data_IF_079887857031
#
_entry.id   IF_079887857031
#
_cell.length_a   1.000
_cell.length_b   1.000
_cell.length_c   1.000
_cell.angle_alpha   90.00
_cell.angle_beta   90.00
_cell.angle_gamma   90.00
#
_symmetry.space_group_name_H-M   'P 1'
#
loop_
_entity.id
_entity.type
_entity.pdbx_description
1 polymer ?
#
# COMPACT_ATOMS: atom_id res chain seq x y z
N UNK A 1 14.08 -15.78 -3.91
CA UNK A 1 14.29 -14.31 -4.79
C UNK A 1 12.99 -13.70 -5.53
N UNK A 2 12.07 -14.90 -6.49
CA UNK A 2 10.77 -14.55 -7.08
C UNK A 2 9.89 -13.41 -6.74
N UNK A 3 9.56 -13.64 -5.30
CA UNK A 3 8.10 -12.21 -4.47
C UNK A 3 9.40 -11.16 -4.38
N UNK A 4 10.45 -11.08 -4.19
CA UNK A 4 11.41 -9.79 -4.52
C UNK A 4 11.53 -8.95 -5.66
N UNK A 5 11.60 -9.90 -6.21
CA UNK A 5 11.78 -9.64 -7.85
C UNK A 5 10.33 -8.90 -8.61
N UNK A 6 9.53 -9.73 -8.11
CA UNK A 6 7.87 -9.33 -8.20
C UNK A 6 7.68 -7.78 -7.61
N UNK A 7 7.80 -7.51 -6.39
CA UNK A 7 7.87 -6.39 -5.87
C UNK A 7 9.00 -5.39 -6.42
N UNK A 8 10.35 -5.55 -7.09
CA UNK A 8 10.83 -4.89 -7.59
C UNK A 8 10.35 -4.18 -8.85
N UNK A 9 8.83 -4.47 -9.54
CA UNK A 9 8.66 -4.12 -10.64
C UNK A 9 7.96 -3.09 -10.35
N UNK A 10 8.35 -1.62 -11.45
CA UNK A 10 7.13 -0.42 -10.36
C UNK A 10 5.74 -0.46 -10.77
N UNK A 11 4.87 -1.39 -11.33
CA UNK A 11 4.04 -1.65 -11.34
C UNK A 11 3.19 -2.05 -10.24
N UNK A 12 3.96 -3.37 -9.22
CA UNK A 12 3.30 -3.56 -8.33
C UNK A 12 4.24 -3.33 -7.52
N UNK A 13 4.49 -2.05 -6.87
CA UNK A 13 4.75 -1.31 -6.13
C UNK A 13 4.23 -1.13 -4.87
N UNK A 14 2.70 -1.00 -4.88
CA UNK A 14 1.99 -1.08 -3.79
C UNK A 14 0.87 -2.70 -4.80
N UNK A 15 1.48 -3.88 -3.66
CA UNK A 15 0.94 -4.91 -4.26
C UNK A 15 0.36 -5.80 -2.82
N UNK A 16 -1.17 -6.36 -3.31
CA UNK A 16 -1.22 -7.42 -2.03
C UNK A 16 -0.63 -8.34 -2.03
N UNK A 17 -1.05 -9.64 -0.95
CA UNK A 17 -0.59 -10.80 -1.20
C UNK A 17 -1.24 -11.64 -1.93
N UNK A 18 -2.91 -11.31 -2.42
CA UNK A 18 -3.00 -12.02 -3.60
C UNK A 18 -2.51 -11.77 -4.52
N UNK A 19 -2.70 -10.49 -5.23
CA UNK A 19 -1.54 -10.05 -6.12
C UNK A 19 -0.59 -10.86 -6.70
N UNK A 20 0.14 -10.76 -5.44
CA UNK A 20 1.39 -11.34 -5.76
C UNK A 20 1.17 -13.06 -6.02
N UNK A 21 0.71 -13.67 -5.45
CA UNK A 21 0.01 -15.19 -5.58
C UNK A 21 -0.17 -15.16 -7.28
N UNK A 22 -1.22 -14.07 -7.80
CA UNK A 22 -1.75 -13.75 -8.48
C UNK A 22 -0.72 -14.57 -10.31
N UNK A 23 0.64 -13.65 -9.75
CA UNK A 23 1.79 -13.30 -10.70
C UNK A 23 2.05 -14.70 -10.46
N UNK A 24 2.53 -15.27 -9.46
CA UNK A 24 3.28 -16.51 -9.24
C UNK A 24 2.40 -17.77 -9.89
N UNK A 25 1.02 -17.68 -9.92
CA UNK A 25 0.53 -18.43 -10.90
C UNK A 25 0.67 -18.29 -12.11
N UNK A 26 0.32 -17.12 -13.14
CA UNK A 26 0.64 -16.67 -14.31
C UNK A 26 2.36 -17.41 -14.49
N UNK A 27 2.68 -17.14 -14.08
CA UNK A 27 4.06 -17.64 -13.75
C UNK A 27 4.25 -19.35 -13.67
N UNK A 28 3.24 -20.18 -14.12
CA UNK A 28 3.52 -21.40 -13.50
C UNK A 28 3.84 -21.98 -12.03
N UNK A 29 3.79 -20.90 -10.80
CA UNK A 29 4.91 -21.44 -10.06
C UNK A 29 4.17 -22.57 -9.42
N UNK A 30 4.62 -23.25 -8.98
CA UNK A 30 4.04 -23.86 -7.62
C UNK A 30 4.04 -23.39 -6.37
N UNK A 31 3.27 -22.53 -5.61
CA UNK A 31 3.41 -21.92 -4.24
C UNK A 31 2.22 -22.01 -3.55
N UNK A 32 1.93 -21.87 -2.63
CA UNK A 32 0.69 -21.49 -1.80
C UNK A 32 0.61 -20.08 -1.75
N UNK A 33 -0.24 -19.52 -1.33
CA UNK A 33 -0.82 -18.21 -0.73
C UNK A 33 -0.47 -18.31 0.62
N UNK A 34 -0.84 -19.33 0.90
CA UNK A 34 -0.17 -18.88 2.93
C UNK A 34 1.59 -18.93 2.76
N UNK A 35 2.43 -19.58 1.98
CA UNK A 35 4.07 -19.45 1.52
C UNK A 35 4.34 -17.83 1.06
N UNK A 36 3.42 -17.43 0.27
CA UNK A 36 3.31 -15.72 0.11
C UNK A 36 3.68 -14.84 1.07
N UNK A 37 1.95 -15.26 2.06
CA UNK A 37 2.04 -14.33 3.12
C UNK A 37 3.14 -14.16 4.04
N UNK A 38 3.44 -15.98 4.44
CA UNK A 38 5.06 -15.87 5.29
C UNK A 38 6.12 -15.15 4.75
N UNK A 39 6.19 -15.31 3.54
CA UNK A 39 7.63 -14.31 2.86
C UNK A 39 7.39 -13.09 3.20
N UNK A 40 6.21 -12.51 2.71
CA UNK A 40 5.97 -10.98 3.21
C UNK A 40 6.09 -10.74 4.64
N UNK A 41 5.58 -11.36 5.60
CA UNK A 41 5.85 -11.02 6.78
C UNK A 41 7.37 -11.11 7.14
N UNK A 42 8.10 -12.12 6.52
CA UNK A 42 9.26 -12.56 7.11
C UNK A 42 10.38 -11.22 6.40
N UNK A 43 9.84 -10.70 5.13
CA UNK A 43 10.62 -9.69 4.68
C UNK A 43 9.98 -8.29 5.43
N UNK A 44 8.82 -7.75 6.00
CA UNK A 44 8.53 -7.07 6.92
C UNK A 44 8.85 -7.17 8.41
N UNK A 45 9.12 -8.20 8.93
CA UNK A 45 10.08 -8.07 9.77
C UNK A 45 11.63 -8.21 9.50
N UNK A 46 12.45 -8.17 8.61
CA UNK A 46 13.16 -7.96 8.26
C UNK A 46 13.42 -6.23 7.60
N UNK A 47 12.83 -5.41 7.92
CA UNK A 47 12.33 -4.15 7.46
C UNK A 47 12.77 -4.10 5.53
N UNK A 48 12.68 -5.48 5.11
CA UNK A 48 13.06 -4.99 3.41
C UNK A 48 11.66 -4.63 2.77
N UNK A 49 10.62 -4.65 3.57
CA UNK A 49 8.98 -4.45 2.52
C UNK A 49 8.31 -3.34 3.59
N UNK A 50 7.43 -2.28 3.61
CA UNK A 50 6.62 -1.70 4.87
C UNK A 50 4.69 -2.35 4.38
N UNK A 51 4.28 -2.98 5.34
CA UNK A 51 2.97 -3.40 5.20
C UNK A 51 1.92 -1.82 5.67
N UNK A 52 1.42 -2.01 4.96
CA UNK A 52 -0.35 -0.65 5.12
C UNK A 52 -1.15 -1.72 5.17
N UNK A 53 -2.14 -1.33 6.47
CA UNK A 53 -2.90 -2.06 6.65
C UNK A 53 -3.94 -0.44 6.75
N UNK A 54 -5.02 -1.23 5.26
CA UNK A 54 -6.10 -0.20 4.89
C UNK A 54 -7.12 -0.66 5.14
N UNK A 55 -7.88 0.16 5.35
CA UNK A 55 -9.57 -0.08 5.79
C UNK A 55 -10.06 -1.01 4.66
N UNK A 56 -11.44 -2.13 5.07
CA UNK A 56 -11.81 -3.25 4.64
C UNK A 56 -10.78 -4.11 4.70
N UNK A 57 -9.78 -4.12 5.41
CA UNK A 57 -8.77 -5.41 5.80
C UNK A 57 -8.13 -5.82 4.94
N UNK A 58 -8.00 -5.49 3.47
CA UNK A 58 -6.62 -5.06 2.80
C UNK A 58 -5.82 -4.79 3.38
N UNK A 59 -4.66 -5.62 2.72
CA UNK A 59 -3.00 -5.35 3.21
C UNK A 59 -2.18 -5.01 2.03
N UNK A 60 -1.46 -4.34 1.74
CA UNK A 60 -0.36 -3.86 0.75
C UNK A 60 1.07 -3.46 1.11
N UNK A 61 1.84 -4.33 0.25
CA UNK A 61 3.16 -4.50 0.88
C UNK A 61 4.01 -3.29 -0.35
N UNK A 62 4.87 -2.69 0.42
CA UNK A 62 5.88 -2.26 -0.80
C UNK A 62 7.19 -1.78 0.07
N UNK A 63 8.33 -1.44 -0.55
CA UNK A 63 9.68 -2.15 -0.52
C UNK A 63 9.79 -0.80 0.65
N UNK A 64 10.72 -0.72 1.13
CA UNK A 64 10.87 0.21 2.43
C UNK A 64 11.95 1.30 2.43
N UNK A 65 12.25 1.03 1.42
CA UNK A 65 13.60 1.87 0.39
C UNK A 65 13.13 3.28 -0.15
N UNK A 66 12.14 3.57 -0.19
CA UNK A 66 11.55 4.94 -0.61
C UNK A 66 11.69 6.29 0.31
N UNK A 67 10.92 7.25 -0.55
CA UNK A 67 11.21 8.38 0.11
C UNK A 67 9.85 8.73 0.94
N UNK A 68 9.80 9.41 1.59
CA UNK A 68 8.52 9.23 2.66
C UNK A 68 6.98 9.90 1.40
N UNK A 69 5.98 9.07 1.81
CA UNK A 69 4.73 9.39 1.29
C UNK A 69 3.71 9.14 2.05
N UNK A 70 2.77 9.61 1.53
CA UNK A 70 1.03 9.34 2.02
C UNK A 70 0.29 8.68 0.56
N UNK A 71 -0.59 8.03 1.07
CA UNK A 71 -1.33 7.10 0.36
C UNK A 71 -3.05 7.77 0.19
N UNK A 72 -3.28 7.83 -1.03
CA UNK A 72 -4.97 7.80 -1.37
C UNK A 72 -5.49 6.72 -2.20
N UNK A 73 -6.42 6.35 -1.51
CA UNK A 73 -6.81 4.68 -1.57
C UNK A 73 -8.04 4.66 -2.39
N UNK A 74 -8.53 4.01 -3.54
CA UNK A 74 -10.17 4.12 -4.19
C UNK A 74 -10.36 2.63 -3.36
N UNK A 75 -11.61 3.08 -2.66
CA UNK A 75 -12.26 1.59 -2.13
C UNK A 75 -12.88 0.55 -2.94
N UNK A 76 -12.89 1.17 -4.38
CA UNK A 76 -13.63 -0.08 -5.44
C UNK A 76 -12.53 -0.79 -5.91
N UNK A 77 -11.68 -0.29 -6.50
CA UNK A 77 -10.56 -0.94 -7.09
C UNK A 77 -9.27 -1.28 -6.38
N UNK A 78 -9.20 -0.93 -5.20
CA UNK A 78 -7.70 -0.86 -4.56
C UNK A 78 -6.90 -0.21 -4.63
N UNK A 79 -6.78 0.66 -5.92
CA UNK A 79 -5.50 1.18 -6.67
C UNK A 79 -5.46 2.14 -5.15
N UNK A 80 -3.86 2.70 -5.13
CA UNK A 80 -3.11 3.35 -4.38
C UNK A 80 -2.30 3.93 -5.08
N UNK A 81 -2.86 5.34 -4.74
CA UNK A 81 -2.09 6.44 -5.32
C UNK A 81 -1.58 7.48 -4.33
N UNK A 82 -0.09 7.95 -4.85
CA UNK A 82 1.20 8.02 -3.74
C UNK A 82 1.21 10.05 -3.94
N UNK A 83 1.36 10.59 -2.78
CA UNK A 83 1.18 12.13 -2.50
C UNK A 83 1.96 12.11 -1.85
N UNK A 84 2.48 13.30 -1.27
CA UNK A 84 3.31 14.10 -0.36
C UNK A 84 2.97 15.98 -0.61
N UNK A 85 2.20 16.45 0.34
CA UNK A 85 1.42 18.00 0.12
C UNK A 85 2.51 18.35 1.73
N UNK A 86 3.27 19.36 1.39
CA UNK A 86 3.93 20.38 2.34
C UNK A 86 3.40 21.14 3.23
N UNK A 87 2.04 20.94 2.82
CA UNK A 87 0.99 22.02 3.76
C UNK A 87 0.40 21.35 4.94
N UNK A 88 0.02 19.81 4.24
CA UNK A 88 -0.30 18.62 5.26
C UNK A 88 0.71 18.07 6.18
N UNK A 89 2.26 18.15 5.95
CA UNK A 89 2.70 18.12 6.82
C UNK A 89 3.38 19.12 7.48
N UNK A 90 3.48 19.92 6.77
CA UNK A 90 3.99 21.71 8.15
C UNK A 90 2.57 22.07 9.03
N UNK A 91 1.24 21.26 9.17
CA UNK A 91 0.24 21.53 9.69
C UNK A 91 0.32 20.24 10.98
N UNK A 92 0.73 18.96 10.58
CA UNK A 92 0.72 17.85 11.58
C UNK A 92 2.00 18.49 12.41
N UNK A 93 3.10 19.27 11.92
CA UNK A 93 4.01 19.56 12.96
C UNK A 93 3.72 20.47 13.82
N UNK A 94 2.48 21.63 13.69
CA UNK A 94 2.32 22.65 14.43
C UNK A 94 1.35 22.05 15.56
N UNK A 95 0.30 21.06 14.63
CA UNK A 95 -0.27 20.68 15.60
C UNK A 95 0.33 18.96 16.96
N UNK A 96 1.31 18.92 16.98
CA UNK A 96 1.97 18.25 17.46
C UNK A 96 2.92 19.09 18.22
N UNK A 97 3.45 20.18 18.12
CA UNK A 97 4.07 21.37 18.71
C UNK A 97 3.05 21.87 19.68
N UNK A 98 1.64 22.00 19.54
CA UNK A 98 0.56 23.31 20.07
C UNK A 98 0.23 22.16 21.63
N UNK A 99 0.93 20.47 20.99
CA UNK A 99 0.35 19.65 22.51
C UNK A 99 1.35 19.38 23.27
N UNK A 100 3.24 19.73 22.70
CA UNK A 100 3.91 19.59 23.44
C UNK A 100 4.55 17.90 23.41
N UNK A 101 4.08 17.41 22.12
CA UNK A 101 4.53 16.31 21.13
C UNK A 101 5.83 16.29 20.56
N UNK A 102 6.80 15.83 20.84
CA UNK A 102 7.71 15.09 19.77
C UNK A 102 7.27 14.54 18.70
N UNK A 103 6.64 15.12 17.40
CA UNK A 103 6.53 13.92 16.18
C UNK A 103 7.46 13.03 15.99
N UNK A 104 7.72 11.98 15.56
CA UNK A 104 8.18 10.96 15.14
C UNK A 104 8.26 10.66 14.03
N UNK A 105 7.07 10.39 13.38
CA UNK A 105 6.81 9.51 12.19
C UNK A 105 4.84 10.00 11.98
N UNK A 106 4.49 9.29 10.95
CA UNK A 106 2.29 9.79 10.87
C UNK A 106 2.46 8.59 9.85
N UNK A 107 1.09 8.19 9.52
CA UNK A 107 0.66 7.37 8.83
C UNK A 107 -0.88 8.59 8.06
N UNK A 108 -0.51 8.79 7.24
CA UNK A 108 -1.94 9.51 6.30
C UNK A 108 -2.48 8.77 5.14
N UNK A 109 -3.76 8.25 5.14
CA UNK A 109 -4.29 7.16 4.44
C UNK A 109 -5.58 8.25 3.93
N UNK A 110 -5.75 8.59 2.61
CA UNK A 110 -7.19 8.96 2.22
C UNK A 110 -7.89 8.37 1.52
N UNK A 111 -9.50 8.01 1.71
CA UNK A 111 -10.02 7.04 1.34
C UNK A 111 -11.14 8.00 0.38
N UNK A 112 -11.17 7.19 -0.85
CA UNK A 112 -12.00 8.02 -1.79
C UNK A 112 -12.23 6.92 -2.85
N UNK A 113 -13.15 7.34 -4.05
CA UNK A 113 -13.11 6.24 -5.19
C UNK A 113 -13.00 7.44 -6.72
N UNK A 114 -11.98 6.39 -7.31
CA UNK A 114 -11.26 6.88 -8.06
C UNK A 114 -12.29 7.42 -9.32
N UNK A 115 -12.12 8.75 -10.08
CA UNK A 115 -12.94 8.65 -11.06
C UNK A 115 -12.03 8.26 -12.72
N UNK A 116 -10.94 7.90 -12.34
CA UNK A 116 -10.87 7.09 -13.67
C UNK A 116 -11.61 6.08 -14.12
N UNK A 117 -11.65 6.35 -15.83
CA UNK A 117 -12.60 5.25 -16.62
C UNK A 117 -12.48 4.26 -16.19
N UNK A 118 -11.30 3.25 -15.86
CA UNK A 118 -11.08 2.36 -15.86
C UNK A 118 -11.01 1.73 -14.44
N UNK A 119 -11.71 2.31 -13.25
CA UNK A 119 -11.78 1.57 -12.15
C UNK A 119 -12.66 0.24 -11.89
N UNK A 120 -12.02 -0.73 -12.02
CA UNK A 120 -12.27 -2.24 -12.15
C UNK A 120 -13.64 -2.96 -11.59
N UNK A 121 -13.92 -1.90 -10.42
CA UNK A 121 -15.15 -2.54 -9.79
C UNK A 121 -15.88 -1.53 -9.46
N UNK A 122 -15.97 0.26 -10.06
CA UNK A 122 -16.66 1.07 -10.01
C UNK A 122 -18.46 0.02 -9.69
N UNK A 123 -18.82 0.21 -8.15
CA UNK A 123 -20.35 0.02 -8.95
C UNK A 123 -20.82 1.40 -9.17
N UNK A 124 -21.21 1.21 -10.56
CA UNK A 124 -22.16 2.25 -10.73
C UNK A 124 -23.27 2.41 -9.57
N UNK A 125 -23.63 3.60 -8.99
CA UNK A 125 -24.38 4.01 -8.02
C UNK A 125 -25.68 4.62 -9.06
N UNK A 126 -26.10 3.34 -9.80
CA UNK A 126 -27.63 3.51 -10.05
C UNK A 126 -28.29 3.17 -8.70
N UNK A 127 -29.04 4.55 -8.10
CA UNK A 127 -29.78 4.84 -7.05
C UNK A 127 -30.12 6.01 -6.25
#
# INVERSE_FOLDING_TARGET
MKILEILKNPANQHISAEDVYRILLDKNEEIGLATVYRVLNQFDDAGIVTRHHFEGGRSVFELSAKDHHDHLVCLDCGHVFEFEDDVIEDRQVAVAKSNNIKLTNHSLYLYGQCQTSNCKNRQDEDE
#
